data_IF_826016716833
#
_entry.id   IF_826016716833
#
_cell.length_a   1.000
_cell.length_b   1.000
_cell.length_c   1.000
_cell.angle_alpha   90.00
_cell.angle_beta   90.00
_cell.angle_gamma   90.00
#
_symmetry.space_group_name_H-M   'P 1'
#
loop_
_entity.id
_entity.type
_entity.pdbx_description
1 polymer ?
#
# COMPACT_ATOMS: atom_id res chain seq x y z
N UNK A 1 -17.50 -19.72 -12.25
CA UNK A 1 -16.20 -19.19 -12.34
C UNK A 1 -14.72 -20.38 -11.89
N UNK A 2 -14.09 -20.90 -12.36
CA UNK A 2 -12.47 -21.65 -12.19
C UNK A 2 -12.57 -21.07 -10.97
N UNK A 3 -11.40 -22.06 -9.97
CA UNK A 3 -10.90 -21.49 -8.84
C UNK A 3 -9.54 -20.72 -9.00
N UNK A 4 -9.19 -21.02 -9.82
CA UNK A 4 -7.70 -20.06 -10.41
C UNK A 4 -8.37 -18.33 -11.12
N UNK A 5 -9.95 -18.42 -12.06
CA UNK A 5 -10.05 -17.43 -12.13
C UNK A 5 -10.81 -16.60 -10.66
N UNK A 6 -11.15 -16.91 -10.00
CA UNK A 6 -12.08 -16.35 -8.38
C UNK A 6 -10.50 -15.84 -7.86
N UNK A 7 -9.54 -16.80 -7.71
CA UNK A 7 -8.29 -16.46 -6.84
C UNK A 7 -7.61 -15.18 -7.66
N UNK A 8 -7.46 -15.31 -9.10
CA UNK A 8 -6.31 -14.77 -9.68
C UNK A 8 -7.85 -13.13 -10.11
N UNK A 9 -8.74 -13.36 -9.68
CA UNK A 9 -9.40 -11.81 -9.76
C UNK A 9 -9.35 -11.02 -8.30
N UNK A 10 -9.43 -11.99 -7.35
CA UNK A 10 -9.60 -11.17 -6.07
C UNK A 10 -7.66 -10.81 -5.82
N UNK A 11 -6.67 -11.69 -6.09
CA UNK A 11 -5.54 -11.13 -6.09
C UNK A 11 -5.09 -9.61 -6.93
N UNK A 12 -5.62 -9.38 -8.39
CA UNK A 12 -5.60 -8.41 -8.96
C UNK A 12 -6.29 -7.31 -8.30
N UNK A 13 -7.50 -7.43 -7.85
CA UNK A 13 -8.70 -6.07 -7.06
C UNK A 13 -7.63 -6.26 -5.77
N UNK A 14 -7.21 -6.60 -5.14
CA UNK A 14 -6.38 -6.60 -3.74
C UNK A 14 -5.05 -5.65 -3.84
N UNK A 15 -4.51 -5.59 -4.87
CA UNK A 15 -3.41 -4.85 -5.65
C UNK A 15 -3.98 -3.89 -6.09
N UNK A 16 -4.82 -3.29 -6.83
CA UNK A 16 -5.68 -2.26 -7.33
C UNK A 16 -6.01 -1.38 -6.40
N UNK A 17 -6.85 -2.21 -5.20
CA UNK A 17 -7.05 -1.53 -4.05
C UNK A 17 -5.99 -0.68 -3.28
N UNK A 18 -4.82 -1.46 -3.17
CA UNK A 18 -3.61 -0.77 -2.52
C UNK A 18 -3.12 0.05 -3.10
N UNK A 19 -2.38 -0.39 -4.36
CA UNK A 19 -1.64 0.52 -5.11
C UNK A 19 -2.20 1.78 -5.48
N UNK A 20 -3.63 1.25 -5.96
CA UNK A 20 -4.10 2.22 -6.53
C UNK A 20 -4.94 3.56 -5.53
N UNK A 21 -5.05 2.98 -4.64
CA UNK A 21 -5.44 3.98 -3.31
C UNK A 21 -4.24 4.60 -2.79
N UNK A 22 -2.83 4.19 -3.12
CA UNK A 22 -1.57 5.14 -2.64
C UNK A 22 -1.32 6.23 -3.88
N UNK A 23 -1.51 5.52 -4.90
CA UNK A 23 -1.68 6.84 -6.47
C UNK A 23 -2.24 7.30 -6.36
N UNK A 24 -3.18 7.29 -6.01
CA UNK A 24 -4.54 8.53 -5.47
C UNK A 24 -4.26 9.74 -4.67
N UNK A 25 -4.24 9.27 -3.42
CA UNK A 25 -3.58 9.89 -2.00
C UNK A 25 -2.65 10.72 -2.38
N UNK A 26 -1.76 10.33 -2.96
CA UNK A 26 -0.24 10.72 -3.67
C UNK A 26 -0.49 11.86 -4.57
N UNK A 27 -1.34 11.83 -5.89
CA UNK A 27 -1.31 12.57 -7.17
C UNK A 27 -2.62 13.20 -7.42
N UNK A 28 -3.27 13.02 -6.25
CA UNK A 28 -4.39 12.83 -6.74
C UNK A 28 -5.44 13.97 -5.36
N UNK A 29 -5.27 13.32 -4.15
CA UNK A 29 -5.61 13.87 -2.86
C UNK A 29 -4.77 14.84 -2.32
N UNK A 30 -3.61 14.78 -2.22
CA UNK A 30 -2.16 15.42 -1.81
C UNK A 30 -2.96 16.38 -2.37
N UNK A 31 -2.51 17.39 -3.91
CA UNK A 31 -2.09 18.53 -4.81
C UNK A 31 -3.69 19.22 -4.36
N UNK A 32 -4.88 18.32 -4.61
CA UNK A 32 -6.27 19.06 -4.25
C UNK A 32 -6.28 19.33 -2.70
N UNK A 33 -5.84 18.99 -1.83
CA UNK A 33 -5.64 18.97 -0.70
C UNK A 33 -4.52 20.85 0.33
N UNK A 34 -3.85 20.43 -0.36
CA UNK A 34 -2.97 21.29 -0.56
C UNK A 34 -3.63 23.36 -1.05
N UNK A 35 -4.05 23.08 -2.34
CA UNK A 35 -5.05 24.24 -2.86
C UNK A 35 -6.07 23.88 -1.83
N UNK A 36 -6.98 23.36 -1.67
CA UNK A 36 -8.34 23.76 -0.99
C UNK A 36 -8.42 23.87 0.52
N UNK A 37 -7.40 23.41 1.06
CA UNK A 37 -7.22 23.69 2.72
C UNK A 37 -6.34 24.48 3.60
N UNK A 38 -6.19 25.14 4.17
CA UNK A 38 -5.39 25.26 5.58
C UNK A 38 -4.58 24.56 6.01
N UNK A 39 -3.31 24.70 6.68
CA UNK A 39 -2.12 23.86 7.02
C UNK A 39 -3.22 23.15 7.78
N UNK A 40 -3.85 23.29 9.29
CA UNK A 40 -4.56 22.74 10.09
C UNK A 40 -5.32 21.65 9.62
N UNK A 41 -6.60 22.35 8.75
CA UNK A 41 -7.11 21.46 7.94
C UNK A 41 -7.04 20.42 7.25
N UNK A 42 -5.87 20.52 6.44
CA UNK A 42 -5.49 19.82 6.03
C UNK A 42 -4.50 18.63 6.59
N UNK A 43 -3.97 18.63 8.11
CA UNK A 43 -3.25 17.76 8.91
C UNK A 43 -5.05 16.95 9.57
N UNK A 44 -5.90 17.67 9.86
CA UNK A 44 -7.14 16.78 10.30
C UNK A 44 -7.60 16.11 9.30
N UNK A 45 -7.75 16.24 8.19
CA UNK A 45 -8.10 15.89 6.80
C UNK A 45 -7.50 14.56 6.45
N UNK A 46 -6.20 14.33 6.87
CA UNK A 46 -5.12 13.33 6.95
C UNK A 46 -5.35 12.52 7.57
N UNK A 47 -5.31 12.38 8.82
CA UNK A 47 -5.89 11.78 10.41
C UNK A 47 -7.31 11.63 9.90
N UNK A 48 -8.26 11.56 9.25
CA UNK A 48 -9.54 10.55 8.97
C UNK A 48 -8.97 9.90 7.85
N UNK A 49 -8.34 10.30 6.96
CA UNK A 49 -8.12 9.38 5.48
C UNK A 49 -7.78 8.37 6.10
N UNK A 50 -6.10 8.10 6.36
CA UNK A 50 -5.43 6.98 6.74
C UNK A 50 -5.67 5.94 7.59
N UNK A 51 -6.81 5.91 8.57
CA UNK A 51 -7.29 5.30 9.49
C UNK A 51 -8.64 4.22 8.68
N UNK A 52 -9.73 5.22 7.77
CA UNK A 52 -10.13 4.17 6.54
C UNK A 52 -9.11 3.56 5.78
N UNK A 53 -8.22 4.42 4.87
CA UNK A 53 -7.28 3.61 3.81
C UNK A 53 -7.19 2.23 4.32
N UNK A 54 -6.53 2.18 5.77
CA UNK A 54 -5.34 1.28 6.28
C UNK A 54 -6.25 0.08 6.62
N UNK A 55 -7.86 0.11 6.58
CA UNK A 55 -8.89 -1.12 6.86
C UNK A 55 -8.60 -1.48 5.73
N UNK A 56 -8.65 -1.13 4.14
CA UNK A 56 -8.64 -2.02 2.78
C UNK A 56 -7.18 -1.87 2.77
N UNK A 57 -5.95 -1.31 3.17
CA UNK A 57 -5.21 -2.25 3.49
C UNK A 57 -4.76 -3.07 3.94
N UNK A 58 -5.36 -3.15 5.25
CA UNK A 58 -4.98 -4.69 6.22
C UNK A 58 -6.03 -5.60 5.16
N UNK A 59 -6.79 -5.77 4.88
CA UNK A 59 -7.54 -6.17 3.88
C UNK A 59 -6.43 -7.32 2.46
N UNK A 60 -5.88 -6.02 2.00
CA UNK A 60 -5.19 -6.30 0.72
C UNK A 60 -3.85 -7.34 1.58
N UNK A 61 -3.54 -6.62 2.94
CA UNK A 61 -2.18 -7.66 3.07
C UNK A 61 -2.27 -8.77 3.76
N UNK A 62 -3.81 -9.33 3.83
CA UNK A 62 -4.11 -10.40 4.20
C UNK A 62 -4.41 -11.32 2.93
N UNK A 63 -5.17 -10.53 2.34
CA UNK A 63 -5.64 -11.25 0.69
C UNK A 63 -4.75 -11.67 -0.49
N UNK A 64 -3.67 -10.72 -0.54
CA UNK A 64 -2.32 -10.85 -1.34
C UNK A 64 -1.79 -12.22 -1.19
N UNK A 65 -1.32 -12.62 0.00
CA UNK A 65 -0.37 -14.01 0.58
C UNK A 65 -1.32 -15.30 0.09
N UNK A 66 -2.77 -15.04 0.62
CA UNK A 66 -3.40 -16.20 0.86
C UNK A 66 -4.25 -16.39 -0.75
N UNK A 67 -4.66 -15.26 -1.68
CA UNK A 67 -4.55 -15.48 -3.47
C UNK A 67 -3.30 -15.87 -3.54
N UNK A 68 -2.26 -15.36 -3.57
CA UNK A 68 -0.41 -15.49 -4.37
C UNK A 68 0.04 -16.90 -3.97
N UNK A 69 -0.55 -17.57 -2.90
CA UNK A 69 0.17 -18.58 -2.72
C UNK A 69 -1.16 -19.68 -3.27
N UNK A 70 -2.24 -19.18 -3.07
CA UNK A 70 -3.26 -20.56 -3.99
C UNK A 70 -2.80 -20.42 -5.62
N UNK A 71 -2.60 -19.40 -5.94
CA UNK A 71 -2.21 -19.14 -7.78
C UNK A 71 -0.81 -20.10 -7.78
N UNK A 72 -0.25 -19.83 -7.03
CA UNK A 72 0.90 -20.69 -6.90
C UNK A 72 1.12 -22.05 -6.98
N UNK A 73 0.22 -22.45 -6.27
CA UNK A 73 -0.03 -24.17 -6.08
C UNK A 73 -0.97 -24.63 -7.45
N UNK A 74 -1.77 -23.58 -7.82
CA UNK A 74 -3.03 -24.27 -9.03
C UNK A 74 -1.84 -24.06 -10.34
N UNK A 75 -0.74 -23.37 -10.34
CA UNK A 75 -0.49 -23.43 -11.83
C UNK A 75 0.99 -23.59 -11.80
N UNK A 76 1.42 -23.47 -10.32
CA UNK A 76 3.33 -24.25 -10.78
C UNK A 76 3.14 -25.25 -9.23
N UNK A 77 4.09 -26.07 -9.67
CA UNK A 77 3.90 -27.84 -8.62
C UNK A 77 4.71 -27.20 -7.61
N UNK A 78 4.70 -26.14 -7.23
CA UNK A 78 5.43 -25.49 -5.49
C UNK A 78 6.84 -23.97 -6.43
N UNK A 79 6.78 -23.23 -5.47
CA UNK A 79 7.95 -22.30 -5.31
C UNK A 79 9.39 -22.85 -5.69
N UNK A 80 9.67 -24.34 -6.26
CA UNK A 80 11.11 -24.54 -6.97
C UNK A 80 10.39 -24.15 -8.56
N UNK A 81 9.34 -24.31 -8.67
CA UNK A 81 9.01 -24.55 -10.09
C UNK A 81 8.46 -23.27 -10.88
N UNK A 82 8.00 -22.09 -9.54
CA UNK A 82 7.64 -20.68 -10.21
C UNK A 82 8.76 -19.80 -10.87
N UNK A 83 8.23 -18.80 -11.75
CA UNK A 83 9.22 -18.04 -12.22
C UNK A 83 10.07 -17.03 -11.16
N UNK A 84 11.58 -16.44 -11.31
CA UNK A 84 12.26 -15.96 -10.61
C UNK A 84 11.38 -14.43 -9.87
N UNK A 85 10.47 -14.06 -11.01
CA UNK A 85 9.97 -12.87 -11.15
C UNK A 85 9.19 -12.99 -9.78
N UNK A 86 8.18 -13.91 -9.89
CA UNK A 86 7.35 -14.52 -8.60
C UNK A 86 7.60 -14.22 -7.36
N UNK A 87 8.76 -15.04 -7.09
CA UNK A 87 9.63 -14.81 -5.71
C UNK A 87 9.91 -13.00 -5.31
N UNK A 88 10.22 -12.18 -6.89
CA UNK A 88 11.08 -11.01 -6.49
C UNK A 88 9.57 -10.29 -5.94
N UNK A 89 8.10 -10.61 -6.67
CA UNK A 89 7.32 -10.36 -6.42
C UNK A 89 6.56 -10.21 -4.41
N UNK A 90 7.04 -11.62 -4.37
CA UNK A 90 6.78 -12.15 -3.32
C UNK A 90 7.96 -10.82 -2.07
N UNK A 91 8.80 -11.32 -2.38
CA UNK A 91 10.14 -10.44 -1.60
C UNK A 91 9.54 -8.33 -1.82
N UNK A 92 8.93 -8.01 -3.09
CA UNK A 92 8.88 -6.77 -2.73
C UNK A 92 7.46 -6.37 -2.22
N UNK A 93 6.30 -7.45 -2.05
CA UNK A 93 5.24 -7.12 -1.13
C UNK A 93 5.67 -7.46 0.44
N UNK A 94 6.49 -7.94 0.45
CA UNK A 94 7.12 -7.90 2.32
C UNK A 94 7.86 -6.78 2.56
N UNK A 95 8.52 -5.98 1.93
CA UNK A 95 8.71 -4.58 2.03
C UNK A 95 7.76 -3.79 2.07
N UNK A 96 6.75 -3.93 0.94
CA UNK A 96 5.33 -2.77 1.50
C UNK A 96 5.15 -3.09 2.38
N UNK A 97 4.74 -3.94 2.89
CA UNK A 97 3.86 -4.84 4.28
C UNK A 97 4.79 -4.03 5.52
N UNK A 98 6.18 -4.07 5.59
CA UNK A 98 6.78 -3.92 6.19
C UNK A 98 6.67 -1.96 6.81
N UNK A 99 7.19 -1.23 5.40
CA UNK A 99 6.73 0.06 5.13
C UNK A 99 5.59 0.41 5.57
N UNK A 100 4.34 -0.68 5.48
CA UNK A 100 2.76 -0.08 5.84
C UNK A 100 2.92 -0.50 7.15
N UNK A 101 3.63 -1.46 7.84
CA UNK A 101 3.40 -1.60 9.22
C UNK A 101 4.66 -0.32 10.11
N UNK A 102 5.28 0.10 9.90
CA UNK A 102 5.91 1.02 10.27
C UNK A 102 4.95 2.53 10.35
N UNK A 103 4.23 2.58 9.42
CA UNK A 103 3.37 3.88 8.83
C UNK A 103 2.72 3.85 10.19
N UNK A 104 1.93 2.48 9.97
CA UNK A 104 0.36 2.79 10.79
C UNK A 104 1.29 2.09 12.54
N UNK A 105 2.11 1.89 13.07
CA UNK A 105 2.29 1.41 14.49
C UNK A 105 3.22 2.77 14.58
N UNK A 106 4.08 3.58 13.96
CA UNK A 106 4.98 4.15 14.76
C UNK A 106 4.90 5.58 14.33
N UNK A 107 4.04 5.84 12.71
CA UNK A 107 3.97 7.67 12.23
C UNK A 107 2.45 7.61 12.67
N UNK A 108 1.69 6.98 12.40
CA UNK A 108 -0.14 7.91 12.49
C UNK A 108 -0.23 7.84 13.75
N UNK A 109 0.04 7.17 14.99
CA UNK A 109 0.28 7.30 16.33
C UNK A 109 0.89 8.85 16.63
N UNK A 110 2.15 9.35 16.21
CA UNK A 110 2.93 10.31 16.91
C UNK A 110 2.03 11.48 15.92
N UNK A 111 1.34 11.45 14.74
CA UNK A 111 0.42 12.66 14.15
C UNK A 111 -1.06 13.17 14.85
N UNK A 112 -1.35 11.68 15.67
CA UNK A 112 -2.77 11.85 16.50
C UNK A 112 -2.32 12.75 17.49
N UNK A 113 -1.06 12.45 18.14
CA UNK A 113 -0.67 13.17 19.59
C UNK A 113 -0.31 14.46 19.07
N UNK A 114 0.22 14.71 18.22
CA UNK A 114 0.46 15.72 17.83
C UNK A 114 -0.58 16.87 17.29
N UNK A 115 -1.85 16.05 16.53
CA UNK A 115 -3.23 16.85 16.22
C UNK A 115 -3.84 17.67 17.30
N UNK A 116 -3.50 16.63 18.76
CA UNK A 116 -4.49 16.39 20.13
C UNK A 116 -3.74 17.49 21.05
N UNK A 117 -2.40 17.77 20.44
CA UNK A 117 -1.51 18.79 21.64
C UNK A 117 -1.89 20.38 20.62
N UNK A 118 -2.35 20.07 19.49
CA UNK A 118 -2.52 21.74 18.73
C UNK A 118 -1.44 21.98 18.19
N UNK A 119 -0.46 20.79 17.90
CA UNK A 119 1.09 21.06 17.66
C UNK A 119 0.90 20.89 15.77
N UNK A 120 0.95 22.24 15.62
CA UNK A 120 0.74 22.00 13.68
C UNK A 120 2.24 21.62 13.56
N UNK A 121 3.29 22.52 14.03
CA UNK A 121 4.74 21.97 13.39
C UNK A 121 5.21 20.67 13.82
N UNK A 122 4.53 20.16 14.78
CA UNK A 122 5.07 18.46 15.34
C UNK A 122 4.25 17.57 13.96
N UNK A 123 2.48 18.08 13.69
CA UNK A 123 1.96 17.05 12.87
C UNK A 123 2.45 17.28 11.47
N UNK A 124 3.04 18.62 11.07
CA UNK A 124 3.48 19.06 9.83
C UNK A 124 5.03 17.68 9.33
N UNK A 125 5.58 17.49 10.43
CA UNK A 125 6.79 16.73 10.16
C UNK A 125 6.71 15.42 10.54
N UNK A 126 5.33 14.82 11.14
CA UNK A 126 4.72 13.56 11.78
C UNK A 126 4.35 12.97 9.89
N UNK A 127 3.60 14.41 9.50
CA UNK A 127 3.10 13.98 8.02
C UNK A 127 3.76 13.92 6.91
N UNK A 128 5.22 14.61 7.13
CA UNK A 128 5.92 15.20 6.20
C UNK A 128 6.59 13.29 6.09
N UNK A 129 7.13 12.76 7.25
CA UNK A 129 7.59 11.26 7.39
C UNK A 129 6.84 10.19 6.86
N UNK A 130 5.66 10.41 7.28
CA UNK A 130 4.36 9.26 6.26
C UNK A 130 4.48 9.38 5.33
N UNK A 131 4.32 10.58 4.59
CA UNK A 131 4.50 10.85 3.16
C UNK A 131 5.74 10.46 2.62
N UNK A 132 7.27 10.67 3.00
CA UNK A 132 7.99 9.63 2.32
C UNK A 132 8.01 8.41 2.30
N UNK A 133 7.75 7.40 3.44
CA UNK A 133 7.21 5.92 3.52
C UNK A 133 6.24 5.71 2.09
N UNK A 134 4.69 6.31 2.60
CA UNK A 134 3.95 6.36 0.97
C UNK A 134 4.40 6.52 0.28
N UNK A 135 5.01 7.48 -0.14
CA UNK A 135 5.94 7.49 -1.60
C UNK A 135 6.68 6.72 -1.76
N UNK A 136 7.53 5.87 -1.15
CA UNK A 136 8.38 4.86 -1.23
C UNK A 136 7.56 3.77 -1.94
N UNK A 137 6.46 3.64 -0.93
CA UNK A 137 5.85 2.10 -0.83
C UNK A 137 5.13 2.48 -2.19
N UNK A 138 4.56 3.79 -3.01
CA UNK A 138 3.85 3.16 -4.05
C UNK A 138 5.11 3.35 -4.79
N UNK A 139 6.11 3.67 -5.28
CA UNK A 139 7.57 3.45 -6.44
C UNK A 139 7.22 1.80 -5.91
N UNK A 140 7.79 1.16 -4.94
CA UNK A 140 7.58 -0.39 -5.20
C UNK A 140 6.35 -1.09 -5.32
N UNK A 141 5.47 -0.34 -5.33
CA UNK A 141 3.94 -0.95 -5.80
C UNK A 141 3.50 -1.02 -7.26
N UNK A 142 4.65 0.16 -7.92
CA UNK A 142 4.18 0.37 -9.21
C UNK A 142 4.87 -0.86 -9.54
N UNK A 143 6.13 -0.89 -9.45
CA UNK A 143 7.29 -1.49 -10.07
C UNK A 143 7.17 -3.32 -9.65
N UNK A 144 5.79 -3.42 -9.07
CA UNK A 144 5.43 -5.02 -8.94
C UNK A 144 4.56 -5.15 -9.47
N UNK A 145 3.93 -4.11 -9.81
CA UNK A 145 2.34 -4.49 -10.55
C UNK A 145 3.34 -4.19 -12.07
N UNK A 146 4.24 -3.41 -12.39
CA UNK A 146 5.06 -3.85 -13.87
C UNK A 146 5.51 -4.82 -14.26
N UNK A 147 5.98 -5.45 -12.93
CA UNK A 147 6.88 -7.10 -13.23
C UNK A 147 5.51 -8.23 -13.33
N UNK A 148 4.97 -8.22 -12.58
CA UNK A 148 3.29 -8.61 -12.42
C UNK A 148 3.26 -8.55 -14.08
N UNK A 149 3.14 -7.93 -14.89
CA UNK A 149 2.44 -7.69 -15.84
C UNK A 149 3.19 -7.89 -17.14
N UNK A 150 4.88 -7.43 -16.83
CA UNK A 150 5.37 -8.02 -18.25
C UNK A 150 6.03 -9.56 -17.76
N UNK A 151 5.79 -10.12 -16.88
CA UNK A 151 6.06 -11.48 -16.65
C UNK A 151 7.40 -11.95 -17.37
N UNK A 152 8.47 -11.35 -16.97
CA UNK A 152 10.21 -11.43 -17.31
C UNK A 152 10.50 -13.00 -17.40
N UNK A 153 11.11 -13.26 -18.23
CA UNK A 153 11.38 -14.69 -18.42
C UNK A 153 13.22 -15.14 -17.85
N UNK A 154 13.21 -14.11 -17.11
CA UNK A 154 15.04 -14.50 -16.46
C UNK A 154 14.54 -15.10 -14.55
#
# INVERSE_FOLDING_TARGET
MTPFALAYTLHVLAALVWVGGMFFAWMVLRPAAVVALEGPARLKLWAQVFPRFFVWVWLAVVLLPISGIGLLHLRFSGFETAPKYVQIMMGLYLVMTALFIRIQSLQLPELRKALAAEDWPAGAAALGKIRRLVGSNLIIGLVLVALAAARPTF
#
